data_IF_356261405475
#
_entry.id   IF_356261405475
#
_cell.length_a   1.000
_cell.length_b   1.000
_cell.length_c   1.000
_cell.angle_alpha   90.00
_cell.angle_beta   90.00
_cell.angle_gamma   90.00
#
_symmetry.space_group_name_H-M   'P 1'
#
loop_
_entity.id
_entity.type
_entity.pdbx_description
1 polymer ?
#
# COMPACT_ATOMS: atom_id res chain seq x y z
N UNK A 1 6.62 -15.04 -19.38
CA UNK A 1 6.57 -14.08 -18.67
C UNK A 1 7.51 -13.99 -17.85
N UNK A 2 8.11 -12.41 -18.09
CA UNK A 2 9.33 -12.71 -17.00
C UNK A 2 8.60 -12.49 -15.52
N UNK A 3 9.08 -13.12 -14.85
CA UNK A 3 8.77 -13.48 -13.28
C UNK A 3 9.45 -11.82 -12.75
N UNK A 4 8.01 -11.17 -12.66
CA UNK A 4 7.92 -10.01 -11.31
C UNK A 4 8.71 -10.72 -10.18
N UNK A 5 9.92 -10.49 -10.11
CA UNK A 5 10.14 -10.71 -8.52
C UNK A 5 10.75 -9.47 -8.21
N UNK A 6 10.07 -9.27 -6.75
CA UNK A 6 10.42 -7.87 -5.91
C UNK A 6 11.68 -8.27 -5.80
N UNK A 7 12.63 -6.71 -6.12
CA UNK A 7 13.97 -6.60 -5.65
C UNK A 7 14.30 -7.21 -4.21
N UNK A 8 15.43 -7.35 -4.48
CA UNK A 8 16.33 -8.30 -3.27
C UNK A 8 16.53 -7.23 -2.06
N UNK A 9 16.57 -5.67 -1.94
CA UNK A 9 16.70 -4.90 -1.04
C UNK A 9 15.43 -4.53 -0.31
N UNK A 10 14.46 -4.84 -1.17
CA UNK A 10 13.11 -4.70 -0.76
C UNK A 10 12.23 -5.73 -0.14
N UNK A 11 12.93 -6.96 -0.53
CA UNK A 11 12.21 -8.64 0.19
C UNK A 11 12.28 -8.69 1.55
N UNK A 12 11.03 -8.56 1.98
CA UNK A 12 11.40 -8.65 3.64
C UNK A 12 10.58 -9.92 4.39
N UNK A 13 9.94 -9.79 3.83
CA UNK A 13 8.60 -10.64 4.07
C UNK A 13 9.27 -12.34 5.04
N UNK A 14 10.23 -12.90 4.09
CA UNK A 14 10.55 -14.59 4.66
C UNK A 14 11.06 -14.00 6.14
N UNK A 15 11.85 -12.83 6.43
CA UNK A 15 12.51 -12.66 7.59
C UNK A 15 11.63 -12.26 8.54
N UNK A 16 10.51 -11.49 8.26
CA UNK A 16 9.57 -10.49 8.94
C UNK A 16 8.03 -11.54 9.44
N UNK A 17 8.07 -12.85 8.30
CA UNK A 17 6.23 -13.39 8.70
C UNK A 17 6.93 -14.77 9.51
N UNK A 18 5.44 -14.56 10.77
CA UNK A 18 5.56 -15.57 11.48
C UNK A 18 4.40 -16.16 11.42
N UNK A 19 3.76 -17.32 12.06
CA UNK A 19 2.27 -17.79 12.45
C UNK A 19 1.30 -16.63 12.84
N UNK A 20 2.35 -16.08 13.71
CA UNK A 20 1.36 -14.52 14.58
C UNK A 20 1.28 -13.32 13.44
N UNK A 21 1.90 -13.29 12.35
CA UNK A 21 2.14 -12.80 11.20
C UNK A 21 3.04 -12.03 10.81
N UNK A 22 3.04 -10.86 10.22
CA UNK A 22 4.09 -9.91 9.87
C UNK A 22 4.54 -9.00 10.94
N UNK A 23 5.52 -9.58 11.26
CA UNK A 23 6.40 -8.52 12.39
C UNK A 23 7.03 -6.90 12.35
N UNK A 24 6.75 -6.07 13.29
CA UNK A 24 7.18 -4.84 13.10
C UNK A 24 8.47 -4.57 13.62
N UNK A 25 8.86 -3.79 12.32
CA UNK A 25 10.57 -3.08 13.14
C UNK A 25 10.03 -1.63 13.84
N UNK A 26 9.14 -0.70 13.88
CA UNK A 26 8.78 0.42 14.01
C UNK A 26 8.81 1.18 12.93
N UNK A 27 8.98 0.71 11.55
CA UNK A 27 9.29 1.30 10.45
C UNK A 27 8.01 1.11 9.11
N UNK A 28 7.46 2.38 8.76
CA UNK A 28 6.15 1.95 7.95
C UNK A 28 6.72 2.08 6.49
N UNK A 29 6.12 1.53 5.49
CA UNK A 29 6.40 1.49 4.22
C UNK A 29 5.15 1.91 3.28
N UNK A 30 5.70 2.93 2.64
CA UNK A 30 4.63 3.20 1.15
C UNK A 30 5.26 2.97 0.04
N UNK A 31 4.36 2.49 -0.97
CA UNK A 31 4.75 2.07 -2.23
C UNK A 31 4.17 2.79 -3.24
N UNK A 32 4.71 3.51 -4.49
CA UNK A 32 4.12 4.31 -5.30
C UNK A 32 4.81 4.70 -6.62
N UNK A 33 4.75 5.06 -7.57
CA UNK A 33 4.99 5.49 -9.05
C UNK A 33 6.31 6.28 -8.61
N UNK A 34 7.33 6.12 -9.44
CA UNK A 34 8.43 7.27 -9.97
C UNK A 34 8.01 9.00 -10.24
N UNK A 35 7.00 8.49 -10.96
CA UNK A 35 6.45 10.04 -11.06
C UNK A 35 5.56 10.65 -10.37
N UNK A 36 5.36 10.45 -9.15
CA UNK A 36 5.06 10.89 -7.72
C UNK A 36 6.11 11.53 -7.01
N UNK A 37 7.21 11.03 -7.09
CA UNK A 37 8.47 11.50 -5.85
C UNK A 37 8.78 12.67 -5.79
N UNK A 38 8.48 13.89 -6.75
CA UNK A 38 9.33 14.87 -6.55
C UNK A 38 8.26 15.71 -5.82
N UNK A 39 6.90 15.40 -5.67
CA UNK A 39 5.78 15.64 -5.22
C UNK A 39 5.88 15.46 -3.90
N UNK A 40 6.10 14.31 -3.62
CA UNK A 40 6.12 13.50 -2.34
C UNK A 40 7.43 14.17 -1.41
N UNK A 41 8.29 14.30 -2.03
CA UNK A 41 9.70 14.84 -1.78
C UNK A 41 9.16 16.21 -1.16
N UNK A 42 8.60 17.01 -1.75
CA UNK A 42 8.04 18.47 -1.75
C UNK A 42 7.07 18.44 -0.25
N UNK A 43 6.06 17.90 -0.49
CA UNK A 43 4.76 18.16 -0.14
C UNK A 43 4.87 16.61 1.35
N UNK A 44 5.31 15.59 1.18
CA UNK A 44 5.12 14.70 2.23
C UNK A 44 4.11 13.71 1.57
N UNK A 45 3.49 12.92 2.28
CA UNK A 45 2.29 11.53 1.85
C UNK A 45 1.26 12.61 2.49
N UNK A 46 0.16 12.52 1.21
CA UNK A 46 -0.89 13.18 1.50
C UNK A 46 -2.37 11.99 0.97
N UNK A 47 -3.14 12.31 1.85
CA UNK A 47 -4.66 11.19 0.97
C UNK A 47 -5.12 12.12 -0.13
N UNK A 48 -5.11 11.16 -1.12
CA UNK A 48 -5.34 11.67 -2.06
C UNK A 48 -4.66 12.34 -2.97
N UNK A 49 -3.07 12.03 -2.80
CA UNK A 49 -2.40 12.79 -3.25
C UNK A 49 -2.07 12.78 -4.57
N UNK A 50 -2.19 11.65 -5.45
CA UNK A 50 -2.37 11.61 -7.11
C UNK A 50 -3.22 12.51 -7.27
N UNK A 51 -2.96 13.74 -7.70
CA UNK A 51 -3.91 14.95 -7.82
C UNK A 51 -4.16 14.35 -9.66
N UNK A 52 -2.89 14.26 -10.06
CA UNK A 52 -3.21 13.83 -11.82
C UNK A 52 -3.97 12.81 -12.16
N UNK A 53 -3.94 11.66 -11.29
CA UNK A 53 -4.59 10.51 -11.98
C UNK A 53 -5.91 10.61 -11.21
N UNK A 54 -6.57 11.05 -10.26
CA UNK A 54 -7.90 11.53 -9.47
C UNK A 54 -8.59 12.31 -10.44
N UNK A 55 -7.54 13.48 -10.97
CA UNK A 55 -8.50 14.91 -12.16
C UNK A 55 -8.71 13.81 -13.59
N UNK A 56 -7.77 12.99 -14.26
CA UNK A 56 -8.06 12.12 -15.34
C UNK A 56 -9.58 11.05 -14.84
N UNK A 57 -9.24 10.30 -13.94
CA UNK A 57 -10.05 10.01 -13.53
C UNK A 57 -11.57 10.13 -13.37
N UNK A 58 -11.74 11.69 -12.51
CA UNK A 58 -13.21 12.32 -12.73
C UNK A 58 -13.51 13.25 -14.36
N UNK A 59 -12.49 13.19 -15.33
CA UNK A 59 -12.92 13.32 -16.69
C UNK A 59 -13.41 12.47 -17.45
N UNK A 60 -12.44 11.17 -17.20
CA UNK A 60 -13.44 9.91 -17.76
C UNK A 60 -14.61 10.11 -17.24
N UNK A 61 -15.18 10.08 -15.95
CA UNK A 61 -16.18 9.65 -15.27
C UNK A 61 -17.57 10.80 -15.77
N UNK A 62 -16.69 11.79 -15.78
CA UNK A 62 -17.66 13.47 -16.65
C UNK A 62 -17.85 12.77 -17.53
N UNK A 63 -17.24 12.78 -18.80
CA UNK A 63 -17.81 11.63 -20.09
C UNK A 63 -19.06 11.22 -20.27
N UNK A 64 -19.14 10.31 -19.29
CA UNK A 64 -20.19 9.39 -19.40
C UNK A 64 -21.70 10.03 -18.40
N UNK A 65 -21.62 10.46 -17.84
CA UNK A 65 -22.55 11.59 -16.96
C UNK A 65 -22.11 11.12 -15.06
N UNK A 66 -21.06 10.65 -14.71
CA UNK A 66 -20.69 10.52 -13.69
C UNK A 66 -20.60 12.25 -12.55
N UNK A 67 -21.22 11.88 -11.54
CA UNK A 67 -20.80 12.74 -10.39
C UNK A 67 -19.50 13.09 -9.95
N UNK A 68 -18.93 13.73 -9.68
CA UNK A 68 -17.61 14.13 -9.15
C UNK A 68 -17.61 13.84 -7.39
N UNK A 69 -16.99 13.13 -7.40
CA UNK A 69 -16.43 12.68 -5.62
C UNK A 69 -15.03 13.45 -5.63
N UNK A 70 -14.96 14.41 -4.36
CA UNK A 70 -13.63 14.51 -3.80
C UNK A 70 -13.50 13.09 -2.79
N UNK A 71 -12.03 13.09 -3.23
CA UNK A 71 -11.51 11.21 -2.84
C UNK A 71 -10.68 12.11 -1.15
N UNK A 72 -11.01 11.50 0.01
CA UNK A 72 -10.37 11.85 1.27
C UNK A 72 -9.86 10.40 1.29
N UNK A 73 -9.53 9.61 0.47
CA UNK A 73 -8.55 8.49 0.63
C UNK A 73 -7.62 8.39 1.43
N UNK A 74 -7.12 8.13 2.67
CA UNK A 74 -6.11 7.84 3.32
C UNK A 74 -5.02 7.46 2.94
N UNK A 75 -3.54 7.98 3.52
CA UNK A 75 -2.10 6.92 3.08
C UNK A 75 -2.10 6.22 3.55
N UNK A 76 -2.10 4.72 2.93
CA UNK A 76 -1.74 3.76 3.32
C UNK A 76 -0.20 3.37 3.44
N UNK A 77 -0.13 2.82 4.46
CA UNK A 77 1.26 2.32 5.13
C UNK A 77 1.34 0.75 5.50
N UNK A 78 2.29 0.17 5.43
CA UNK A 78 2.41 -1.59 5.53
C UNK A 78 3.31 -1.58 6.72
N UNK A 79 3.89 -2.64 7.11
CA UNK A 79 5.42 -2.85 8.11
C UNK A 79 6.34 -3.59 7.03
N UNK A 80 6.12 -3.85 5.46
CA UNK A 80 6.40 -4.83 5.00
C UNK A 80 7.45 -4.06 3.45
N UNK A 81 8.01 -4.29 3.47
CA UNK A 81 9.09 -3.16 1.83
C UNK A 81 8.24 -3.72 0.45
N UNK A 82 8.10 -5.21 0.91
CA UNK A 82 7.79 -6.18 -0.02
C UNK A 82 6.50 -6.06 -0.37
N UNK A 83 5.51 -5.83 0.58
CA UNK A 83 4.20 -5.70 0.26
C UNK A 83 3.77 -4.20 -0.28
N UNK A 84 4.60 -3.34 0.40
CA UNK A 84 4.43 -1.72 -0.20
C UNK A 84 5.00 -1.74 -1.77
N UNK A 85 5.84 -2.75 -1.90
CA UNK A 85 6.46 -2.59 -3.18
C UNK A 85 5.17 -3.41 -4.21
N UNK A 86 4.58 -4.22 -3.97
CA UNK A 86 3.30 -4.98 -4.42
C UNK A 86 2.40 -3.64 -4.79
N UNK A 87 2.12 -2.67 -3.89
CA UNK A 87 1.36 -1.66 -4.20
C UNK A 87 1.71 -0.53 -5.31
N UNK A 88 3.27 -0.60 -4.95
CA UNK A 88 3.89 0.68 -6.20
C UNK A 88 3.79 -0.20 -7.12
N UNK A 89 3.82 -1.53 -8.07
CA UNK A 89 3.71 -1.94 -8.99
C UNK A 89 2.47 -1.48 -9.56
N UNK A 90 1.14 -2.05 -8.91
CA UNK A 90 -0.06 -1.73 -9.07
C UNK A 90 -0.40 0.00 -9.27
N UNK A 91 -0.09 0.43 -8.57
CA UNK A 91 -0.12 2.13 -9.06
C UNK A 91 0.25 2.89 -10.22
N UNK A 92 1.73 1.81 -10.34
CA UNK A 92 2.88 2.26 -11.36
C UNK A 92 1.70 1.61 -12.57
N UNK A 93 1.61 0.44 -12.58
CA UNK A 93 0.79 -0.38 -13.63
C UNK A 93 -0.25 0.68 -14.29
N UNK A 94 -0.80 1.46 -12.93
CA UNK A 94 -2.48 2.06 -13.02
C UNK A 94 -2.08 3.39 -14.13
N UNK A 95 -0.90 4.10 -13.60
CA UNK A 95 -0.41 5.59 -14.39
C UNK A 95 -0.01 4.95 -15.17
N UNK A 96 1.20 4.36 -15.69
CA UNK A 96 1.44 4.02 -17.23
C UNK A 96 0.61 4.13 -18.10
N UNK A 97 -0.35 2.90 -17.89
CA UNK A 97 -1.84 3.01 -18.59
C UNK A 97 -2.54 4.25 -19.05
N UNK A 98 -2.67 5.11 -18.05
CA UNK A 98 -3.49 6.19 -18.25
C UNK A 98 -2.40 7.20 -18.81
N UNK A 99 -1.17 7.10 -18.04
CA UNK A 99 -0.32 8.51 -18.88
C UNK A 99 0.54 8.06 -20.04
N UNK A 100 0.71 7.25 -20.48
CA UNK A 100 1.44 6.55 -21.48
C UNK A 100 3.10 7.09 -21.03
N UNK A 101 3.75 6.83 -19.82
CA UNK A 101 4.49 7.43 -19.17
C UNK A 101 5.26 5.78 -19.08
N UNK A 102 6.59 5.83 -18.91
CA UNK A 102 7.64 4.69 -18.08
C UNK A 102 7.94 4.94 -16.81
N UNK A 103 6.80 4.90 -15.62
CA UNK A 103 7.12 5.30 -14.43
C UNK A 103 7.43 3.87 -13.88
N UNK A 104 8.58 3.81 -12.71
CA UNK A 104 8.79 2.37 -12.20
C UNK A 104 8.41 2.70 -10.67
N UNK A 105 8.17 1.20 -9.95
CA UNK A 105 7.69 1.28 -8.58
C UNK A 105 8.80 1.80 -8.11
N UNK A 106 8.42 2.31 -6.85
CA UNK A 106 9.05 3.07 -5.82
C UNK A 106 8.70 2.89 -4.50
N UNK A 107 9.69 2.81 -3.42
CA UNK A 107 9.29 2.74 -2.04
C UNK A 107 9.51 3.74 -1.30
N UNK A 108 9.14 4.32 -0.17
CA UNK A 108 9.34 5.11 1.01
C UNK A 108 9.58 4.18 2.36
N UNK A 109 10.29 4.57 2.77
CA UNK A 109 10.53 4.05 4.33
C UNK A 109 10.01 5.36 5.42
N UNK A 110 9.51 5.34 6.29
CA UNK A 110 8.51 6.02 7.24
C UNK A 110 8.85 5.89 8.39
N UNK A 111 9.98 7.22 9.00
CA UNK A 111 9.76 7.10 10.54
C UNK A 111 9.04 8.06 10.85
N UNK A 112 7.74 7.12 11.24
CA UNK A 112 7.12 8.01 11.90
C UNK A 112 6.84 8.95 13.06
N UNK A 113 6.70 10.11 13.47
CA UNK A 113 6.79 11.18 14.77
C UNK A 113 5.73 10.53 15.31
N UNK A 114 6.65 10.60 16.77
CA UNK A 114 5.27 9.35 17.77
C UNK A 114 4.14 10.11 17.94
N UNK A 115 4.19 11.62 17.57
CA UNK A 115 2.48 12.26 17.42
C UNK A 115 1.76 11.83 16.35
N UNK A 116 1.96 10.59 15.23
CA UNK A 116 1.58 10.40 14.16
C UNK A 116 0.96 9.17 14.45
N UNK A 117 2.16 8.15 15.23
CA UNK A 117 2.20 6.67 15.43
C UNK A 117 1.16 6.23 16.07
N UNK A 118 0.53 7.19 16.94
CA UNK A 118 -0.93 6.63 17.73
C UNK A 118 -2.22 6.95 17.05
N UNK A 119 -2.15 7.64 15.78
CA UNK A 119 -2.66 7.39 14.38
C UNK A 119 -3.07 6.88 13.43
N UNK A 120 -2.04 5.94 13.61
CA UNK A 120 -2.03 4.81 12.66
C UNK A 120 -3.00 3.84 12.93
N UNK A 121 -4.38 3.34 11.55
CA UNK A 121 -5.38 2.77 12.09
C UNK A 121 -5.16 1.29 11.41
N UNK A 122 -5.30 0.18 11.54
CA UNK A 122 -5.34 -1.25 11.25
C UNK A 122 -6.56 -1.48 9.78
N UNK A 123 -7.43 -0.55 9.78
CA UNK A 123 -8.47 -1.02 8.99
C UNK A 123 -8.88 0.33 8.00
N UNK A 124 -8.42 0.06 6.27
CA UNK A 124 -9.26 0.83 5.72
C UNK A 124 -9.75 -0.40 4.48
N UNK A 125 -10.26 -0.56 4.77
CA UNK A 125 -10.95 -1.56 3.65
C UNK A 125 -10.79 -2.76 3.84
N UNK A 126 -9.94 -3.45 4.64
CA UNK A 126 -9.16 -4.54 4.74
C UNK A 126 -10.17 -6.24 4.66
N UNK A 127 -11.29 -5.84 5.39
CA UNK A 127 -12.72 -6.21 4.93
C UNK A 127 -13.58 -6.88 3.95
N UNK A 128 -13.16 -5.55 3.56
CA UNK A 128 -14.05 -5.41 1.75
C UNK A 128 -12.83 -6.43 0.77
N UNK A 129 -11.30 -6.54 0.85
CA UNK A 129 -10.67 -7.15 0.21
C UNK A 129 -10.94 -8.60 0.60
N UNK A 130 -10.92 -8.76 1.64
CA UNK A 130 -11.03 -10.24 2.29
C UNK A 130 -12.45 -10.71 1.91
N UNK A 131 -13.29 -10.17 1.62
CA UNK A 131 -14.68 -10.45 1.32
C UNK A 131 -15.04 -10.56 -0.50
N UNK A 132 -13.88 -9.42 -1.31
CA UNK A 132 -13.99 -9.80 -2.52
C UNK A 132 -13.47 -11.08 -3.10
N UNK A 133 -13.97 -12.16 -3.76
CA UNK A 133 -13.88 -13.00 -4.64
C UNK A 133 -12.64 -13.14 -4.90
N UNK A 134 -11.23 -13.92 -4.87
CA UNK A 134 -10.49 -13.73 -5.77
C UNK A 134 -9.52 -12.71 -6.13
N UNK A 135 -9.58 -11.61 -4.86
CA UNK A 135 -9.32 -10.07 -4.58
C UNK A 135 -7.32 -10.50 -4.75
N UNK A 136 -6.66 -10.02 -5.57
CA UNK A 136 -5.51 -10.14 -6.31
C UNK A 136 -4.42 -10.22 -5.24
N UNK A 137 -4.76 -9.35 -4.14
CA UNK A 137 -3.66 -8.72 -2.90
C UNK A 137 -4.12 -9.86 -1.75
N UNK A 138 -4.99 -10.27 -1.61
CA UNK A 138 -5.38 -11.21 -0.87
C UNK A 138 -4.92 -12.91 -1.43
N UNK A 139 -4.47 -12.93 -2.64
CA UNK A 139 -4.00 -14.12 -3.58
C UNK A 139 -2.48 -14.27 -3.09
N UNK A 140 -2.35 -12.86 -3.60
CA UNK A 140 -0.68 -12.58 -3.33
C UNK A 140 -0.03 -12.67 -1.82
N UNK A 141 -0.96 -12.43 -0.83
CA UNK A 141 -1.06 -12.55 0.54
C UNK A 141 -0.63 -14.07 1.16
N UNK A 142 -1.43 -14.85 0.17
CA UNK A 142 -1.80 -16.59 0.78
C UNK A 142 -0.19 -17.25 -0.05
N UNK A 143 0.06 -16.80 -1.32
CA UNK A 143 1.21 -16.94 -1.68
C UNK A 143 2.44 -16.94 -0.77
N UNK A 144 2.43 -15.66 -0.23
CA UNK A 144 3.52 -15.00 0.73
C UNK A 144 3.63 -16.37 1.85
N UNK A 145 2.84 -16.48 2.36
CA UNK A 145 2.52 -17.67 3.43
C UNK A 145 2.75 -18.38 3.28
N UNK A 146 2.29 -19.06 2.04
CA UNK A 146 2.78 -20.62 1.59
C UNK A 146 3.89 -20.70 1.20
N UNK A 147 4.45 -19.65 0.38
CA UNK A 147 6.40 -19.91 0.31
C UNK A 147 7.44 -19.79 1.78
N UNK A 148 6.54 -19.39 2.63
CA UNK A 148 6.94 -19.31 4.01
C UNK A 148 6.74 -20.69 5.08
N UNK A 149 5.87 -21.38 4.73
CA UNK A 149 5.44 -22.46 5.15
C UNK A 149 4.41 -22.59 5.52
N UNK A 150 3.43 -21.21 6.08
CA UNK A 150 2.40 -20.90 6.38
C UNK A 150 1.26 -21.16 6.13
N UNK A 151 0.27 -21.70 6.67
CA UNK A 151 -1.32 -21.96 5.78
C UNK A 151 -1.51 -20.21 6.41
N UNK A 152 -2.06 -19.41 5.48
CA UNK A 152 -3.03 -17.57 6.00
C UNK A 152 -4.79 -18.69 5.73
N UNK A 153 -5.13 -18.62 7.15
CA UNK A 153 -6.33 -19.10 7.50
C UNK A 153 -7.49 -18.01 6.82
N UNK A 154 -8.30 -18.96 6.62
CA UNK A 154 -9.67 -17.98 5.60
C UNK A 154 -10.63 -17.59 7.46
N UNK A 155 -10.51 -16.28 7.45
CA UNK A 155 -11.33 -16.07 8.31
C UNK A 155 -12.67 -15.33 8.11
N UNK A 156 -13.81 -15.14 8.98
CA UNK A 156 -14.57 -14.23 8.52
C UNK A 156 -14.28 -12.37 8.74
N UNK A 157 -14.24 -11.59 8.25
CA UNK A 157 -13.72 -10.27 8.11
C UNK A 157 -14.84 -9.33 9.15
N UNK A 158 -15.58 -10.12 9.07
CA UNK A 158 -16.72 -9.02 10.18
C UNK A 158 -16.88 -9.89 11.25
N UNK A 159 -16.28 -10.73 11.63
CA UNK A 159 -16.03 -11.39 13.16
C UNK A 159 -14.67 -11.16 14.07
N UNK A 160 -13.41 -10.89 13.23
CA UNK A 160 -11.80 -10.79 12.86
C UNK A 160 -11.50 -9.06 14.09
N UNK A 161 -11.15 -9.44 15.05
CA UNK A 161 -10.77 -8.23 15.87
C UNK A 161 -9.88 -6.76 14.69
N UNK A 162 -9.63 -5.43 14.54
CA UNK A 162 -9.53 -5.24 13.75
C UNK A 162 -7.10 -4.88 13.27
N UNK A 163 -6.97 -5.52 14.39
CA UNK A 163 -5.49 -5.76 15.02
C UNK A 163 -5.36 -7.14 13.62
N UNK A 164 -6.19 -8.03 13.66
CA UNK A 164 -5.84 -8.83 12.49
C UNK A 164 -5.25 -8.72 10.98
N UNK A 165 -6.53 -7.58 10.52
CA UNK A 165 -5.89 -6.89 9.22
C UNK A 165 -4.50 -5.94 9.24
N UNK A 166 -3.70 -5.67 10.80
CA UNK A 166 -2.83 -5.32 10.52
C UNK A 166 -1.60 -6.26 10.82
N UNK A 167 -2.38 -7.64 11.49
CA UNK A 167 -1.01 -8.46 11.97
C UNK A 167 -0.60 -9.51 10.53
N UNK A 168 -1.74 -9.68 10.19
CA UNK A 168 -2.12 -10.79 9.18
C UNK A 168 -1.77 -10.40 7.61
N UNK A 169 -2.32 -9.28 7.71
CA UNK A 169 -2.54 -8.80 6.01
C UNK A 169 -1.38 -7.69 5.96
N UNK A 170 -1.18 -6.97 6.81
CA UNK A 170 -0.01 -5.78 7.10
C UNK A 170 -0.98 -4.09 6.65
N UNK A 171 -1.81 -4.26 6.65
CA UNK A 171 -2.82 -3.55 6.37
C UNK A 171 -2.73 -2.30 7.49
N UNK A 172 -2.42 -1.18 7.01
CA UNK A 172 -2.62 0.28 7.92
C UNK A 172 -2.64 1.11 6.92
N UNK A 173 -3.12 2.61 7.95
CA UNK A 173 -3.57 3.91 7.23
C UNK A 173 -3.59 4.72 8.43
N UNK A 174 -3.28 6.15 7.55
CA UNK A 174 -3.38 7.08 8.43
C UNK A 174 -4.10 8.32 7.77
N UNK A 175 -5.02 9.00 8.30
CA UNK A 175 -5.41 10.24 7.61
C UNK A 175 -4.84 11.33 7.90
N UNK A 176 -3.98 11.74 8.19
CA UNK A 176 -2.74 12.80 8.64
C UNK A 176 -2.18 13.03 7.47
N UNK A 177 -1.52 13.58 6.97
CA UNK A 177 -0.15 14.21 6.60
C UNK A 177 0.94 13.62 7.22
N UNK A 178 1.57 13.12 6.54
CA UNK A 178 2.65 12.29 6.68
C UNK A 178 4.18 13.27 6.11
N UNK A 179 4.76 14.35 7.12
CA UNK A 179 5.83 15.33 6.31
C UNK A 179 6.64 14.83 5.56
N UNK A 180 7.30 15.50 4.70
CA UNK A 180 8.37 14.54 3.91
C UNK A 180 9.61 14.83 4.32
N UNK A 181 9.90 15.44 6.09
CA UNK A 181 10.92 14.86 6.56
C UNK A 181 11.12 14.26 7.42
N UNK A 182 9.99 12.87 7.56
CA UNK A 182 9.43 11.74 7.96
C UNK A 182 9.96 10.67 6.93
N UNK A 183 10.44 10.97 5.77
CA UNK A 183 10.10 9.83 4.36
C UNK A 183 11.56 10.05 3.71
N UNK A 184 12.16 8.48 3.80
CA UNK A 184 13.02 8.32 2.85
C UNK A 184 13.15 7.63 1.69
N UNK A 185 13.64 7.42 0.76
CA UNK A 185 12.94 6.91 -0.94
C UNK A 185 14.39 5.83 -0.63
N UNK A 186 13.47 4.71 -0.71
CA UNK A 186 14.70 3.19 -0.58
C UNK A 186 15.18 3.43 -2.04
N UNK A 187 16.72 3.25 -2.04
CA UNK A 187 17.26 2.77 -3.37
C UNK A 187 17.86 1.33 -3.22
N UNK A 188 18.08 0.72 -4.18
CA UNK A 188 19.12 -0.46 -4.28
C UNK A 188 20.69 0.17 -3.71
#
# INVERSE_FOLDING_TARGET
>A
MTEKHTPDYLSDISTKLSVNGIASDGIWYHGTASGLVDAIVADGLIGGGDSEFLNRTQQTLGTIGGRQFESKDPVFITQSKELAYYWAEQKTRARNIYFQKDETPVVFAINLPSELADRVKPDVGAAALVMEPGNDYVTKLQELYIDNGITLNEVNPLQVDRSYFLQMLAMAYIQDQIPATALTLLKA
#
